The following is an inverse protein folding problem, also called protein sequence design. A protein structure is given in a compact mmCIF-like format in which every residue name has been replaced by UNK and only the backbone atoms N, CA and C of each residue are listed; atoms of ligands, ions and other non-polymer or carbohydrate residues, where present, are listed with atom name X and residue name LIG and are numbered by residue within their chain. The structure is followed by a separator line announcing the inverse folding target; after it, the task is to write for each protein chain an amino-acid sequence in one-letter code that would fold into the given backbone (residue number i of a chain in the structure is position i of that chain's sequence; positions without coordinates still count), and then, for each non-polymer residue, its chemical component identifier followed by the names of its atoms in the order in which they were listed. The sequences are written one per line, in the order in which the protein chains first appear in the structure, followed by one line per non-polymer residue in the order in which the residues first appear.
data_IF_222318230049
#
_entry.id   IF_222318230049
#
_cell.length_a   1.000
_cell.length_b   1.000
_cell.length_c   1.000
_cell.angle_alpha   90.00
_cell.angle_beta   90.00
_cell.angle_gamma   90.00
#
_symmetry.space_group_name_H-M   'P 1'
#
loop_
_entity.id
_entity.type
_entity.pdbx_description
1 polymer ?
#
# COMPACT_ATOMS: atom_id res chain seq x y z
N UNK A 1 43.35 10.94 6.45
CA UNK A 1 41.87 9.99 6.62
C UNK A 1 41.02 11.06 6.18
N UNK A 2 40.93 11.79 4.63
CA UNK A 2 39.59 12.71 4.38
C UNK A 2 38.38 12.33 4.35
N UNK A 3 37.49 12.89 5.54
CA UNK A 3 35.83 12.82 5.22
C UNK A 3 35.31 13.57 4.16
N UNK A 4 34.44 12.59 3.29
CA UNK A 4 33.77 13.08 2.40
C UNK A 4 32.21 13.48 2.76
N UNK A 5 32.19 14.66 2.35
CA UNK A 5 30.77 15.02 3.29
C UNK A 5 29.91 14.74 1.83
N UNK A 6 28.44 14.55 2.37
CA UNK A 6 27.55 14.17 1.93
C UNK A 6 26.63 15.22 0.91
N UNK A 7 25.77 15.30 -0.39
CA UNK A 7 25.18 15.69 -1.04
C UNK A 7 25.34 17.33 -0.97
N UNK A 8 25.93 17.73 -2.60
CA UNK A 8 25.37 19.36 -2.97
C UNK A 8 25.95 18.94 -4.60
N UNK A 9 27.07 18.04 -4.73
CA UNK A 9 27.27 18.26 -5.97
C UNK A 9 27.02 17.27 -7.55
N UNK A 10 26.32 16.52 -7.15
CA UNK A 10 25.81 15.36 -8.24
C UNK A 10 25.04 15.44 -8.75
N UNK A 11 23.65 16.45 -8.88
CA UNK A 11 22.64 16.39 -9.87
C UNK A 11 22.93 17.14 -11.22
N UNK A 12 24.00 18.16 -11.49
CA UNK A 12 24.61 18.41 -12.37
C UNK A 12 25.40 18.18 -13.13
N UNK A 13 26.09 16.92 -12.62
CA UNK A 13 27.56 15.57 -13.24
C UNK A 13 26.06 14.55 -13.42
N UNK A 14 25.47 14.08 -13.24
CA UNK A 14 24.45 12.70 -13.44
C UNK A 14 23.73 13.66 -14.44
N UNK A 15 23.08 14.92 -14.67
CA UNK A 15 22.29 14.97 -15.59
C UNK A 15 22.96 15.41 -16.99
N UNK A 16 24.38 15.91 -16.53
CA UNK A 16 25.54 16.05 -18.02
C UNK A 16 26.14 14.79 -18.66
N UNK A 17 25.84 13.34 -18.16
CA UNK A 17 26.11 12.38 -18.16
C UNK A 17 25.04 11.79 -18.76
N UNK A 18 23.83 12.06 -18.71
CA UNK A 18 22.71 11.60 -19.43
C UNK A 18 22.26 12.23 -20.97
N UNK A 19 22.74 13.79 -20.92
CA UNK A 19 22.07 14.71 -21.85
C UNK A 19 23.31 14.43 -23.01
N UNK A 20 24.42 13.46 -23.06
CA UNK A 20 25.15 13.40 -24.09
C UNK A 20 24.49 11.83 -24.59
N UNK A 21 24.41 11.56 -25.32
CA UNK A 21 23.82 10.46 -26.40
C UNK A 21 25.15 9.36 -26.83
N UNK A 22 26.29 9.69 -25.65
CA UNK A 22 27.70 8.65 -25.52
C UNK A 22 27.88 8.17 -24.26
N UNK A 23 27.21 7.39 -24.07
CA UNK A 23 27.32 6.60 -22.37
C UNK A 23 28.90 6.50 -22.75
N UNK A 24 29.76 6.61 -22.31
CA UNK A 24 31.08 6.18 -22.23
C UNK A 24 31.11 4.96 -21.12
N UNK A 25 30.98 3.99 -21.91
CA UNK A 25 30.85 2.43 -21.32
C UNK A 25 32.26 2.43 -20.86
N UNK A 26 33.19 2.82 -19.92
CA UNK A 26 34.74 2.60 -19.72
C UNK A 26 34.21 1.10 -19.44
N UNK A 27 35.04 -0.01 -20.02
CA UNK A 27 34.68 -1.45 -19.15
C UNK A 27 35.94 -1.20 -18.12
N UNK A 28 35.14 -1.80 -17.18
CA UNK A 28 36.30 -1.84 -16.09
C UNK A 28 36.25 -0.99 -15.26
N UNK A 29 35.49 0.30 -15.09
CA UNK A 29 35.79 1.10 -13.66
C UNK A 29 35.40 0.36 -12.54
N UNK A 30 34.13 -0.61 -12.42
CA UNK A 30 33.89 -1.55 -11.37
C UNK A 30 35.24 -2.47 -11.35
N UNK A 31 36.49 -2.01 -10.59
CA UNK A 31 37.42 -2.99 -9.92
C UNK A 31 36.69 -2.51 -8.81
N UNK A 32 36.85 -3.69 -7.45
CA UNK A 32 36.46 -3.78 -6.77
C UNK A 32 36.45 -2.44 -5.18
N UNK A 33 37.16 -1.74 -5.66
CA UNK A 33 37.51 0.10 -5.21
C UNK A 33 37.02 1.09 -5.60
N UNK A 34 36.22 0.97 -6.68
CA UNK A 34 35.84 1.84 -7.63
C UNK A 34 34.38 2.32 -7.59
N UNK A 35 33.64 2.41 -6.52
CA UNK A 35 32.16 2.89 -6.45
C UNK A 35 32.13 4.15 -6.24
N UNK A 36 31.36 5.01 -7.38
CA UNK A 36 30.87 6.26 -6.72
C UNK A 36 29.93 6.44 -5.85
N UNK A 37 29.23 5.66 -5.45
CA UNK A 37 28.20 5.74 -4.15
C UNK A 37 27.72 4.41 -4.18
N UNK A 38 27.50 4.27 -2.46
CA UNK A 38 26.72 3.58 -1.64
C UNK A 38 25.59 3.40 -1.19
N UNK A 39 24.84 2.37 -1.96
CA UNK A 39 23.27 2.49 -0.95
C UNK A 39 22.74 1.35 -0.40
N UNK A 40 21.83 1.25 0.70
CA UNK A 40 21.11 0.01 1.30
C UNK A 40 19.69 0.12 0.47
N UNK A 41 19.84 -1.05 0.11
CA UNK A 41 18.30 -2.02 -0.45
C UNK A 41 17.72 -2.31 0.69
N UNK A 42 16.82 -1.86 0.81
CA UNK A 42 16.03 -2.81 2.03
C UNK A 42 14.44 -3.32 1.38
N UNK A 43 14.13 -4.58 1.84
CA UNK A 43 13.15 -5.56 0.92
C UNK A 43 12.67 -6.56 1.79
N UNK A 44 11.70 -6.69 1.92
CA UNK A 44 10.83 -8.84 2.38
C UNK A 44 11.63 -9.36 1.67
N UNK A 45 12.37 -10.41 2.23
CA UNK A 45 12.71 -11.54 2.02
C UNK A 45 12.10 -12.22 0.66
N UNK A 46 11.30 -12.26 -0.04
CA UNK A 46 10.48 -12.52 -0.92
C UNK A 46 11.03 -12.18 -2.20
N UNK A 47 11.81 -10.67 -2.45
CA UNK A 47 12.12 -9.99 -3.35
C UNK A 47 13.74 -10.38 -3.47
N UNK A 48 13.95 -11.10 -2.55
CA UNK A 48 15.79 -11.21 -2.88
C UNK A 48 15.85 -11.77 -4.27
N UNK A 49 15.59 -12.31 -4.80
CA UNK A 49 16.00 -12.78 -6.40
C UNK A 49 16.23 -11.47 -6.92
N UNK A 50 15.14 -10.49 -7.24
CA UNK A 50 14.81 -9.67 -7.95
C UNK A 50 16.20 -8.47 -7.17
N UNK A 51 16.43 -8.38 -6.25
CA UNK A 51 17.27 -7.87 -5.66
C UNK A 51 18.88 -7.53 -6.12
N UNK A 52 18.93 -9.24 -5.84
CA UNK A 52 20.56 -9.63 -6.40
C UNK A 52 20.42 -9.53 -7.86
N UNK A 53 19.57 -9.56 -8.69
CA UNK A 53 19.38 -9.07 -10.40
C UNK A 53 19.79 -7.40 -10.43
N UNK A 54 19.41 -6.76 -9.68
CA UNK A 54 18.52 -5.47 -9.39
C UNK A 54 20.43 -5.14 -8.78
N UNK A 55 20.74 -5.51 -8.01
CA UNK A 55 22.28 -5.33 -7.50
C UNK A 55 23.75 -5.56 -8.45
N UNK A 56 23.69 -6.97 -9.06
CA UNK A 56 24.53 -6.84 -10.52
C UNK A 56 24.39 -5.77 -11.32
N UNK A 57 23.45 -5.44 -11.48
CA UNK A 57 23.20 -4.04 -13.07
C UNK A 57 23.74 -3.04 -12.41
N UNK A 58 23.20 -2.59 -10.89
CA UNK A 58 24.10 -1.46 -10.68
C UNK A 58 25.63 -1.01 -10.08
N UNK A 59 25.53 -2.24 -9.67
CA UNK A 59 27.30 -2.74 -9.55
C UNK A 59 28.20 -2.72 -10.09
N UNK A 60 27.80 -2.75 -12.27
CA UNK A 60 28.16 -3.47 -13.28
C UNK A 60 28.89 -1.42 -13.38
N UNK A 61 27.59 -0.75 -13.31
CA UNK A 61 27.60 1.16 -13.17
C UNK A 61 28.42 1.71 -11.98
N UNK A 62 28.99 1.16 -11.01
CA UNK A 62 29.68 1.70 -10.44
C UNK A 62 28.76 2.08 -9.07
N UNK A 63 27.62 1.75 -8.71
CA UNK A 63 26.49 1.56 -7.36
C UNK A 63 27.21 0.38 -6.78
N UNK A 64 27.36 0.65 -5.39
CA UNK A 64 27.48 -0.32 -4.80
C UNK A 64 26.27 -0.55 -3.60
N UNK A 65 25.70 -2.07 -3.86
CA UNK A 65 24.63 -2.18 -3.16
C UNK A 65 24.60 -3.05 -1.65
N UNK A 66 24.37 -2.34 -1.06
CA UNK A 66 24.17 -3.02 0.35
C UNK A 66 22.39 -3.56 0.19
N UNK A 67 22.06 -4.96 0.54
CA UNK A 67 21.05 -5.87 0.48
C UNK A 67 20.56 -5.85 2.27
N UNK A 68 19.23 -5.71 2.61
CA UNK A 68 19.23 -5.29 3.92
C UNK A 68 17.59 -6.54 3.89
N UNK A 69 17.30 -7.07 4.21
CA UNK A 69 16.08 -7.76 4.28
C UNK A 69 15.53 -8.04 5.49
N UNK A 70 14.05 -7.49 5.49
CA UNK A 70 13.49 -7.57 7.23
C UNK A 70 12.39 -8.10 6.43
N UNK A 71 11.41 -8.92 7.99
CA UNK A 71 10.25 -9.17 7.44
C UNK A 71 9.40 -7.93 7.14
N UNK A 72 8.33 -8.06 6.64
CA UNK A 72 7.30 -7.12 5.68
C UNK A 72 6.72 -6.05 7.13
N UNK A 73 5.99 -6.42 8.06
CA UNK A 73 5.81 -5.67 9.01
C UNK A 73 6.57 -4.79 9.47
N UNK A 74 8.30 -5.51 9.94
CA UNK A 74 9.27 -5.05 10.48
C UNK A 74 9.41 -4.13 9.51
N UNK A 75 9.50 -4.15 8.28
CA UNK A 75 10.05 -3.13 6.68
C UNK A 75 9.35 -1.91 7.19
N UNK A 76 7.36 -2.23 7.07
CA UNK A 76 6.38 -1.84 7.18
C UNK A 76 6.83 -0.55 9.02
N UNK A 77 6.63 -1.14 9.68
CA UNK A 77 6.88 -0.30 11.10
C UNK A 77 8.20 0.38 10.79
N UNK A 78 9.05 0.09 10.10
CA UNK A 78 10.30 1.30 10.14
C UNK A 78 9.81 2.57 9.18
N UNK A 79 9.45 2.08 8.03
CA UNK A 79 8.70 3.03 6.79
C UNK A 79 8.16 3.95 7.70
N UNK A 80 6.70 4.18 8.23
CA UNK A 80 5.55 3.98 8.75
C UNK A 80 5.90 5.43 10.14
N UNK A 81 6.97 4.38 10.81
CA UNK A 81 7.00 4.90 12.34
C UNK A 81 8.89 5.09 12.41
N UNK A 82 9.94 5.17 11.82
CA UNK A 82 10.94 5.58 11.72
C UNK A 82 11.14 6.64 11.38
N UNK A 83 12.81 7.13 12.12
CA UNK A 83 12.88 8.54 12.12
C UNK A 83 13.01 9.21 10.43
N UNK A 84 12.09 9.28 9.90
CA UNK A 84 12.13 9.23 8.31
C UNK A 84 11.88 11.01 8.28
N UNK A 85 12.94 11.52 7.61
CA UNK A 85 12.43 12.94 6.90
C UNK A 85 13.21 13.24 5.89
N UNK A 86 13.05 14.29 4.91
CA UNK A 86 13.27 14.05 3.80
C UNK A 86 14.97 14.28 3.29
N UNK A 87 15.73 13.27 2.69
CA UNK A 87 17.08 12.47 2.43
C UNK A 87 17.79 12.27 3.68
N UNK A 88 16.78 11.43 4.39
CA UNK A 88 17.27 10.48 5.53
C UNK A 88 18.14 9.54 4.72
N UNK A 89 19.33 9.20 5.10
CA UNK A 89 19.80 7.53 4.62
C UNK A 89 19.34 6.33 5.14
N UNK A 90 19.72 5.28 5.15
CA UNK A 90 18.91 3.84 5.88
C UNK A 90 20.12 4.21 6.84
N UNK A 91 21.28 4.57 7.23
CA UNK A 91 22.12 4.40 8.69
C UNK A 91 21.30 5.68 9.95
N UNK A 92 20.81 6.89 9.23
CA UNK A 92 20.15 7.64 9.83
C UNK A 92 18.48 7.22 10.62
N UNK A 93 18.13 6.61 10.11
CA UNK A 93 16.82 5.79 10.27
C UNK A 93 15.74 6.29 9.37
N UNK A 94 16.37 6.59 8.48
CA UNK A 94 15.70 6.37 7.05
C UNK A 94 15.74 5.39 5.96
N UNK A 95 15.80 6.12 4.55
CA UNK A 95 16.07 4.69 3.57
C UNK A 95 16.68 5.64 1.99
N UNK A 96 17.27 4.59 1.79
CA UNK A 96 18.25 4.72 0.51
C UNK A 96 16.90 4.36 -0.46
N UNK A 97 17.03 3.21 -0.93
CA UNK A 97 16.20 2.72 -1.42
C UNK A 97 15.30 1.78 -0.93
N UNK A 98 13.98 1.78 -1.62
CA UNK A 98 13.18 0.25 -1.19
C UNK A 98 12.56 -0.23 -1.83
N UNK A 99 12.55 -1.74 -1.90
CA UNK A 99 11.72 -2.57 -3.10
C UNK A 99 10.61 -3.38 -2.46
N UNK A 100 9.82 -2.44 -2.46
CA UNK A 100 8.57 -3.19 -2.19
C UNK A 100 7.39 -2.36 -2.97
N UNK A 101 6.16 -2.82 -2.68
CA UNK A 101 4.97 -2.63 -3.76
C UNK A 101 3.74 -3.12 -3.08
N UNK A 102 2.77 -2.10 -3.21
CA UNK A 102 0.97 -1.99 -3.12
C UNK A 102 0.32 -2.23 -4.12
N UNK A 103 0.73 -1.32 -4.96
CA UNK A 103 0.19 -0.89 -5.94
C UNK A 103 -0.34 0.48 -6.07
N UNK A 104 -0.32 1.19 -7.70
CA UNK A 104 -0.53 2.03 -7.97
C UNK A 104 -2.44 2.48 -7.84
N UNK A 105 -2.01 3.67 -6.75
CA UNK A 105 -4.17 4.06 -6.87
C UNK A 105 -4.71 3.98 -7.80
N UNK A 106 -5.24 3.92 -8.60
CA UNK A 106 -6.19 4.40 -9.57
C UNK A 106 -7.93 4.47 -9.74
N UNK A 107 -7.81 5.47 -10.35
CA UNK A 107 -7.38 6.64 -11.10
C UNK A 107 -6.66 7.54 -10.10
N UNK A 108 -7.03 7.81 -8.89
CA UNK A 108 -6.33 8.58 -8.20
C UNK A 108 -5.13 8.54 -6.93
N UNK A 109 -3.91 8.83 -7.39
CA UNK A 109 -2.36 8.62 -7.22
C UNK A 109 -1.95 9.85 -5.73
N UNK A 110 -3.51 10.48 -5.57
CA UNK A 110 -2.90 11.43 -4.17
C UNK A 110 -2.23 11.04 -3.36
N UNK A 111 -2.54 9.67 -2.45
CA UNK A 111 -1.33 9.02 -1.82
C UNK A 111 -0.07 8.79 -1.93
N UNK A 112 -0.22 8.36 -3.17
CA UNK A 112 1.51 8.14 -3.37
C UNK A 112 2.33 9.67 -3.59
N UNK A 113 1.93 10.59 -4.09
CA UNK A 113 2.91 11.78 -4.80
C UNK A 113 2.01 12.61 -3.91
N UNK A 114 0.65 13.26 -3.11
CA UNK A 114 0.52 14.05 -3.09
C UNK A 114 1.34 14.71 -1.78
N UNK A 115 2.18 15.39 -1.54
CA UNK A 115 2.93 16.34 -0.27
C UNK A 115 2.26 16.05 1.10
N UNK A 116 1.24 16.42 0.77
CA UNK A 116 0.52 15.88 1.99
C UNK A 116 0.51 14.56 2.58
N UNK A 117 0.43 13.46 2.15
CA UNK A 117 0.71 11.47 1.68
C UNK A 117 1.78 11.48 2.57
N UNK A 118 2.88 12.95 2.61
CA UNK A 118 4.29 12.39 3.24
C UNK A 118 4.52 11.77 4.37
N UNK A 119 4.94 10.79 5.03
CA UNK A 119 5.08 9.96 6.03
C UNK A 119 5.59 10.99 6.74
N UNK A 120 5.05 10.93 8.45
CA UNK A 120 5.25 12.01 9.78
C UNK A 120 4.60 13.15 9.34
N UNK A 121 4.36 13.72 7.68
CA UNK A 121 3.61 15.30 8.02
C UNK A 121 2.40 14.97 7.70
N UNK A 122 2.03 14.64 6.91
CA UNK A 122 0.14 14.06 6.67
C UNK A 122 -0.60 13.75 7.54
N UNK A 123 -1.95 14.19 7.13
CA UNK A 123 -2.78 13.64 7.82
C UNK A 123 -3.86 12.64 7.34
N UNK A 124 -3.60 12.39 6.33
CA UNK A 124 -4.56 11.17 5.04
C UNK A 124 -3.43 10.01 5.07
N UNK A 125 -3.77 8.83 4.51
CA UNK A 125 -2.77 7.41 4.19
C UNK A 125 -1.97 7.68 3.64
N UNK A 126 -0.52 7.59 4.92
CA UNK A 126 0.67 8.29 4.26
C UNK A 126 1.72 7.19 3.67
N UNK A 127 1.29 6.90 1.69
CA UNK A 127 1.72 5.84 1.04
C UNK A 127 2.69 6.54 0.23
N UNK A 128 2.67 7.94 0.39
CA UNK A 128 4.29 8.66 0.00
C UNK A 128 5.44 8.62 0.73
N UNK A 129 5.82 7.22 0.59
CA UNK A 129 7.26 6.81 1.49
C UNK A 129 8.34 7.55 0.59
N UNK A 130 8.71 8.16 -0.45
CA UNK A 130 9.57 8.65 -1.44
C UNK A 130 9.82 9.67 -0.77
N UNK A 131 8.95 10.42 0.29
CA UNK A 131 9.01 12.28 0.82
C UNK A 131 8.89 13.27 -0.63
N UNK A 132 8.13 12.50 -1.58
CA UNK A 132 8.26 13.00 -3.32
C UNK A 132 7.61 14.69 -2.71
N UNK A 133 7.94 15.38 -3.02
CA UNK A 133 6.72 16.74 -3.44
C UNK A 133 6.92 17.70 -4.40
N UNK A 134 6.07 18.30 -4.68
CA UNK A 134 6.16 19.18 -5.84
C UNK A 134 4.98 19.91 -6.36
N UNK A 135 4.63 21.27 -6.21
CA UNK A 135 3.77 22.22 -6.16
C UNK A 135 2.58 21.81 -7.63
N UNK A 136 3.18 21.64 -8.82
CA UNK A 136 2.19 21.26 -9.54
C UNK A 136 1.81 20.00 -9.72
N UNK A 137 2.38 19.16 -9.05
CA UNK A 137 1.35 17.98 -9.29
C UNK A 137 0.91 17.74 -7.38
N UNK A 138 0.41 18.67 -6.65
CA UNK A 138 -0.18 18.59 -5.72
C UNK A 138 -1.09 19.84 -5.80
N UNK A 139 -1.20 20.98 -6.88
CA UNK A 139 -2.34 21.52 -7.55
C UNK A 139 -3.32 20.67 -8.29
N UNK A 140 -2.57 19.68 -9.16
CA UNK A 140 -3.15 19.07 -10.24
C UNK A 140 -4.08 17.70 -9.58
N UNK A 141 -3.34 17.07 -8.76
CA UNK A 141 -4.10 16.11 -7.99
C UNK A 141 -5.38 16.68 -6.93
N UNK A 142 -5.18 17.75 -6.25
CA UNK A 142 -6.65 18.77 -5.18
C UNK A 142 -7.75 19.36 -6.73
N UNK A 143 -6.72 19.39 -7.61
CA UNK A 143 -7.89 19.62 -8.74
C UNK A 143 -8.90 18.74 -9.34
N UNK A 144 -8.06 17.27 -9.83
CA UNK A 144 -8.43 16.23 -9.66
C UNK A 144 -9.26 15.69 -9.33
N UNK A 145 -9.15 16.04 -7.91
CA UNK A 145 -10.11 15.60 -6.53
C UNK A 145 -11.56 16.42 -7.15
N UNK A 146 -11.52 17.24 -7.45
CA UNK A 146 -12.52 18.19 -7.67
C UNK A 146 -13.22 18.13 -8.97
N UNK A 147 -13.00 17.54 -9.81
CA UNK A 147 -13.45 17.81 -11.34
C UNK A 147 -14.45 16.56 -11.40
N UNK A 148 -15.15 17.37 -12.03
CA UNK A 148 -16.71 16.02 -12.27
C UNK A 148 -16.27 15.43 -13.98
N UNK A 149 -15.84 16.78 -14.46
CA UNK A 149 -15.40 16.35 -16.11
C UNK A 149 -14.35 15.25 -15.94
N UNK A 150 -14.49 14.23 -17.17
CA UNK A 150 -13.70 13.42 -17.23
C UNK A 150 -12.75 13.37 -18.21
N UNK A 151 -13.00 14.37 -19.32
CA UNK A 151 -11.83 14.49 -20.17
C UNK A 151 -10.69 15.54 -19.43
N UNK A 152 -11.59 16.39 -18.94
CA UNK A 152 -10.19 17.03 -17.93
C UNK A 152 -9.56 16.71 -16.72
N UNK A 153 -10.29 15.64 -16.25
CA UNK A 153 -9.56 14.69 -15.36
C UNK A 153 -8.72 13.43 -15.78
N UNK A 154 -8.64 13.17 -16.88
CA UNK A 154 -7.53 12.46 -18.11
C UNK A 154 -6.46 13.46 -18.33
N UNK A 155 -6.70 14.50 -18.46
CA UNK A 155 -5.36 15.34 -18.51
C UNK A 155 -4.75 15.63 -17.32
N UNK A 156 -5.75 16.46 -16.45
CA UNK A 156 -4.77 16.32 -15.09
C UNK A 156 -3.97 15.32 -15.00
N UNK A 157 -4.79 14.18 -14.63
CA UNK A 157 -3.91 12.60 -14.70
C UNK A 157 -2.27 12.35 -15.55
N UNK A 158 -2.96 12.50 -16.49
CA UNK A 158 -1.50 12.78 -17.81
C UNK A 158 -0.63 13.56 -17.34
N UNK A 159 -0.34 15.19 -17.15
CA UNK A 159 0.12 15.60 -16.44
C UNK A 159 0.93 15.32 -15.42
N UNK A 160 0.23 14.78 -13.98
CA UNK A 160 0.83 14.34 -13.13
C UNK A 160 1.56 13.46 -13.31
N UNK A 161 1.52 12.47 -13.94
CA UNK A 161 2.28 10.45 -14.92
C UNK A 161 3.21 11.43 -15.42
N UNK A 162 3.08 12.63 -16.28
CA UNK A 162 4.31 12.92 -17.26
C UNK A 162 5.67 13.50 -15.88
N UNK A 163 5.25 14.64 -15.15
CA UNK A 163 5.94 14.70 -14.34
C UNK A 163 6.55 13.62 -13.24
N UNK A 164 5.78 12.99 -12.63
CA UNK A 164 6.17 11.36 -12.04
C UNK A 164 7.38 10.80 -12.61
N UNK A 165 7.00 10.30 -13.65
CA UNK A 165 7.83 9.68 -15.07
C UNK A 165 9.18 10.48 -15.29
N UNK A 166 9.04 11.84 -15.22
CA UNK A 166 10.78 12.54 -15.18
C UNK A 166 11.20 12.44 -14.02
N UNK A 167 10.57 12.96 -12.77
CA UNK A 167 11.13 12.96 -11.19
C UNK A 167 11.59 11.59 -10.82
N UNK A 168 11.24 10.34 -11.35
CA UNK A 168 10.81 9.12 -11.13
C UNK A 168 10.81 9.01 -9.19
N UNK A 169 10.09 9.22 -8.85
CA UNK A 169 10.04 9.03 -6.98
C UNK A 169 9.91 7.55 -6.95
N UNK A 170 9.18 7.09 -7.65
CA UNK A 170 9.15 5.19 -8.07
C UNK A 170 9.73 4.83 -9.20
N UNK A 171 10.50 4.05 -9.18
CA UNK A 171 11.09 2.81 -10.35
C UNK A 171 10.27 1.41 -10.56
N UNK A 172 8.84 1.42 -11.38
CA UNK A 172 8.10 0.75 -11.41
C UNK A 172 8.92 -0.69 -11.78
N UNK A 173 9.68 -1.52 -11.57
CA UNK A 173 10.18 -2.86 -11.97
C UNK A 173 9.70 -3.58 -12.38
N UNK A 174 8.49 -4.67 -11.76
CA UNK A 174 7.26 -5.76 -12.52
C UNK A 174 6.19 -5.74 -11.32
N UNK A 175 5.18 -6.55 -11.91
CA UNK A 175 4.07 -6.37 -11.29
C UNK A 175 3.10 -8.06 -11.29
N UNK A 176 3.33 -8.06 -9.88
CA UNK A 176 3.16 -9.91 -9.68
C UNK A 176 1.92 -10.21 -9.98
N UNK A 177 2.01 -11.37 -10.99
CA UNK A 177 1.12 -11.99 -11.27
C UNK A 177 0.45 -12.81 -9.91
N UNK A 178 -0.59 -12.81 -9.32
CA UNK A 178 -1.23 -13.44 -8.35
C UNK A 178 -1.76 -14.59 -8.77
N UNK A 179 -1.47 -16.18 -8.71
CA UNK A 179 -2.17 -17.15 -8.96
C UNK A 179 -2.87 -17.24 -7.56
N UNK A 180 -4.18 -17.32 -7.95
CA UNK A 180 -5.39 -17.63 -7.49
C UNK A 180 -5.72 -19.61 -7.17
N UNK A 181 -5.98 -20.42 -6.44
CA UNK A 181 -6.29 -21.58 -5.83
C UNK A 181 -7.74 -21.64 -5.85
N UNK A 182 -8.34 -22.43 -6.18
CA UNK A 182 -9.67 -22.55 -5.24
C UNK A 182 -10.11 -24.35 -5.50
N UNK A 183 -10.26 -24.68 -4.53
CA UNK A 183 -11.34 -26.20 -4.74
C UNK A 183 -12.54 -26.31 -5.73
N UNK A 184 -12.08 -27.68 -6.29
CA UNK A 184 -13.40 -27.58 -7.36
C UNK A 184 -14.69 -27.74 -6.81
N UNK A 185 -14.60 -27.67 -5.09
CA UNK A 185 -16.34 -27.65 -4.54
C UNK A 185 -16.54 -26.11 -4.14
N UNK A 186 -15.93 -25.14 -5.26
CA UNK A 186 -16.01 -23.73 -3.87
C UNK A 186 -15.62 -22.88 -5.80
N UNK A 187 -17.23 -22.07 -5.55
CA UNK A 187 -17.43 -20.83 -7.04
C UNK A 187 -17.23 -19.70 -5.39
N UNK A 188 -16.43 -18.81 -6.05
CA UNK A 188 -15.35 -17.54 -5.33
C UNK A 188 -16.79 -16.43 -5.91
N UNK A 189 -17.97 -16.57 -6.47
CA UNK A 189 -18.11 -15.45 -7.07
C UNK A 189 -17.75 -14.55 -8.12
N UNK A 190 -17.92 -13.59 -8.11
CA UNK A 190 -17.11 -11.96 -9.10
C UNK A 190 -16.31 -11.60 -8.20
N UNK A 191 -15.09 -11.50 -8.79
CA UNK A 191 -13.69 -11.03 -8.38
C UNK A 191 -13.91 -9.60 -8.31
N UNK A 192 -14.03 -8.81 -6.74
CA UNK A 192 -14.10 -7.33 -6.37
C UNK A 192 -12.53 -7.36 -6.31
N UNK A 193 -12.40 -6.21 -7.40
CA UNK A 193 -11.05 -5.12 -6.87
C UNK A 193 -10.63 -5.03 -6.09
N UNK A 194 -10.56 -5.34 -4.65
CA UNK A 194 -10.01 -5.14 -3.11
C UNK A 194 -8.93 -5.86 -2.82
N UNK A 195 -8.27 -6.14 -3.67
CA UNK A 195 -6.78 -6.47 -3.08
C UNK A 195 -6.62 -8.02 -2.31
N UNK A 196 -7.85 -9.34 -2.21
CA UNK A 196 -8.00 -10.12 -1.12
C UNK A 196 -8.71 -11.09 -2.18
N UNK A 197 -8.76 -12.13 -2.52
CA UNK A 197 -9.49 -13.44 -2.93
C UNK A 197 -11.00 -13.40 -2.10
N UNK A 198 -10.71 -13.16 -0.55
CA UNK A 198 -11.76 -13.54 0.64
C UNK A 198 -12.49 -11.99 0.44
N UNK A 199 -12.22 -10.63 -0.08
CA UNK A 199 -13.36 -9.75 -0.16
C UNK A 199 -14.75 -9.73 -0.25
N UNK A 200 -15.36 -11.03 -1.21
CA UNK A 200 -16.51 -11.34 -1.08
C UNK A 200 -16.54 -12.56 -0.15
N UNK A 201 -16.06 -13.21 0.22
CA UNK A 201 -16.06 -14.35 0.63
C UNK A 201 -17.75 -14.80 1.21
N UNK A 202 -19.22 -13.43 1.90
CA UNK A 202 -20.13 -13.73 2.03
C UNK A 202 -20.95 -13.96 0.77
N UNK A 203 -20.50 -13.68 -0.43
CA UNK A 203 -21.15 -14.75 -1.98
C UNK A 203 -20.63 -15.77 -2.29
N UNK A 204 -19.54 -16.32 -1.71
CA UNK A 204 -19.31 -17.69 -1.77
C UNK A 204 -20.04 -18.89 -1.77
N UNK A 205 -20.30 -19.69 -2.56
CA UNK A 205 -20.81 -20.66 -2.96
C UNK A 205 -20.17 -22.29 -2.54
N UNK A 206 -20.80 -23.11 -1.82
CA UNK A 206 -20.36 -24.52 -0.96
C UNK A 206 -21.11 -25.33 -2.14
N UNK A 207 -20.85 -25.84 -3.16
CA UNK A 207 -21.79 -26.87 -4.21
C UNK A 207 -22.10 -27.90 -3.44
N UNK A 208 -21.84 -29.00 -2.10
CA UNK A 208 -21.58 -30.08 -2.50
C UNK A 208 -21.96 -30.75 -1.07
N UNK A 209 -22.53 -29.98 0.22
CA UNK A 209 -22.07 -30.85 1.35
C UNK A 209 -23.55 -29.98 2.12
N UNK A 210 -24.34 -30.94 2.36
CA UNK A 210 -25.82 -30.84 3.14
C UNK A 210 -25.15 -30.81 4.97
N UNK A 211 -23.91 -31.17 5.25
CA UNK A 211 -23.54 -30.82 6.17
C UNK A 211 -23.04 -29.04 6.12
N UNK A 212 -23.73 -28.68 7.77
CA UNK A 212 -23.45 -27.48 8.07
C UNK A 212 -22.21 -27.06 9.21
N UNK A 213 -21.19 -26.33 8.94
CA UNK A 213 -19.95 -26.13 9.72
C UNK A 213 -18.44 -27.32 8.35
N UNK A 214 -17.80 -27.08 9.39
CA UNK A 214 -16.18 -27.88 8.86
C UNK A 214 -15.61 -26.69 9.53
N UNK A 215 -13.86 -27.33 9.00
CA UNK A 215 -12.79 -26.04 8.72
C UNK A 215 -13.02 -25.85 7.45
N UNK A 216 -12.54 -24.39 7.83
CA UNK A 216 -11.98 -23.80 6.33
C UNK A 216 -10.49 -23.20 7.02
N UNK A 217 -9.48 -23.44 6.02
CA UNK A 217 -7.64 -23.29 5.58
C UNK A 217 -8.25 -22.03 4.89
N UNK A 218 -7.11 -20.72 5.43
CA UNK A 218 -6.89 -19.67 4.47
C UNK A 218 -5.71 -20.21 4.91
N UNK A 219 -4.82 -20.02 3.39
CA UNK A 219 -3.38 -19.49 2.81
C UNK A 219 -3.45 -18.06 2.90
N UNK A 220 -2.48 -17.29 3.76
CA UNK A 220 -2.06 -15.79 3.02
C UNK A 220 -0.71 -16.42 2.90
N UNK A 221 -0.44 -15.11 2.49
CA UNK A 221 0.79 -14.81 2.19
C UNK A 221 1.24 -14.41 2.87
N UNK A 222 1.33 -13.78 4.11
CA UNK A 222 1.95 -13.54 5.49
C UNK A 222 1.33 -13.71 6.48
N UNK A 223 1.84 -13.53 7.83
CA UNK A 223 1.54 -13.75 9.11
C UNK A 223 0.75 -12.48 9.60
N UNK A 224 -0.29 -12.53 10.10
CA UNK A 224 -1.58 -11.47 10.48
C UNK A 224 -0.40 -11.23 11.75
N UNK A 225 -0.28 -9.54 12.20
CA UNK A 225 0.06 -8.84 13.23
C UNK A 225 -0.52 -9.17 14.48
N UNK A 226 -2.28 -9.62 14.05
CA UNK A 226 -3.15 -9.69 15.14
C UNK A 226 -4.51 -9.63 14.65
N UNK A 227 -5.53 -10.21 15.29
CA UNK A 227 -6.76 -10.22 14.89
C UNK A 227 -7.80 -9.35 14.69
N UNK A 228 -7.17 -8.09 15.34
CA UNK A 228 -8.12 -6.59 15.56
C UNK A 228 -8.05 -6.33 14.02
N UNK A 229 -9.37 -5.72 13.60
CA UNK A 229 -9.53 -4.82 12.71
C UNK A 229 -8.62 -3.66 12.54
N UNK A 230 -8.89 -3.00 13.92
CA UNK A 230 -8.85 -1.68 14.45
C UNK A 230 -7.83 -1.43 14.31
N UNK A 231 -6.68 -2.37 14.87
CA UNK A 231 -5.17 -2.23 14.95
C UNK A 231 -4.24 -2.50 13.89
N UNK A 232 -4.69 -3.47 12.50
CA UNK A 232 -4.40 -4.30 11.42
C UNK A 232 -3.99 -2.84 10.60
N UNK A 233 -2.79 -2.87 10.12
CA UNK A 233 -2.50 -2.05 9.27
C UNK A 233 -1.85 -2.79 7.84
N UNK A 234 -2.04 -4.27 7.86
CA UNK A 234 -1.82 -5.25 6.60
C UNK A 234 -2.97 -5.82 6.27
N UNK A 235 -3.00 -5.68 4.65
CA UNK A 235 -4.13 -6.41 4.70
C UNK A 235 -4.58 -7.85 4.37
N UNK A 236 -3.59 -8.67 4.96
CA UNK A 236 -3.87 -9.83 5.91
C UNK A 236 -4.48 -10.07 7.42
N UNK A 237 -3.94 -8.98 8.05
CA UNK A 237 -4.49 -8.95 9.50
C UNK A 237 -6.06 -8.19 9.09
N UNK A 238 -6.45 -7.50 8.60
CA UNK A 238 -7.38 -6.82 7.93
C UNK A 238 -8.36 -7.99 7.14
N UNK A 239 -8.29 -8.66 6.53
CA UNK A 239 -8.75 -9.85 6.19
C UNK A 239 -9.24 -10.97 7.03
N UNK A 240 -7.94 -11.48 8.09
CA UNK A 240 -8.62 -12.31 9.07
C UNK A 240 -9.53 -11.42 10.40
N UNK A 241 -9.67 -10.35 10.58
CA UNK A 241 -9.95 -9.08 11.01
C UNK A 241 -12.09 -9.53 10.58
N UNK A 242 -11.97 -9.30 9.58
CA UNK A 242 -13.41 -9.89 9.07
C UNK A 242 -13.75 -11.12 9.04
N UNK A 243 -13.06 -12.02 8.94
CA UNK A 243 -13.58 -13.54 9.43
C UNK A 243 -13.95 -13.52 10.34
N UNK A 244 -13.70 -12.85 11.47
CA UNK A 244 -14.33 -13.02 13.15
C UNK A 244 -15.01 -11.60 13.52
N UNK A 245 -14.66 -10.51 12.93
CA UNK A 245 -15.71 -9.22 13.26
C UNK A 245 -16.81 -9.46 11.92
N UNK A 246 -17.72 -9.04 12.40
CA UNK A 246 -19.07 -7.82 11.28
C UNK A 246 -19.65 -6.71 12.01
N UNK A 247 -19.27 -6.28 10.62
CA UNK A 247 -19.68 -4.27 10.59
C UNK A 247 -21.39 -4.03 10.67
N UNK A 248 -20.94 -2.96 11.17
CA UNK A 248 -22.84 -2.61 11.20
C UNK A 248 -22.95 -2.68 9.56
N UNK A 249 -22.79 -2.53 8.31
CA UNK A 249 -22.88 -1.91 7.57
C UNK A 249 -21.84 -2.54 6.20
N UNK A 250 -21.42 -3.34 5.34
CA UNK A 250 -20.69 -3.96 4.18
C UNK A 250 -20.82 -2.92 2.75
N UNK A 251 -19.81 -3.30 1.68
CA UNK A 251 -19.75 -2.62 0.72
C UNK A 251 -20.92 -3.48 -0.44
N UNK A 252 -22.13 -3.28 -0.93
CA UNK A 252 -22.78 -4.15 -1.92
C UNK A 252 -22.27 -4.50 -3.19
N UNK A 253 -22.44 -5.64 -4.05
CA UNK A 253 -22.22 -6.00 -5.29
C UNK A 253 -23.23 -5.59 -6.14
N UNK A 254 -23.06 -4.57 -7.45
CA UNK A 254 -21.92 -3.73 -7.34
C UNK A 254 -21.36 -3.07 -6.52
N UNK A 255 -19.80 -2.57 -6.69
CA UNK A 255 -19.22 -1.55 -5.52
C UNK A 255 -19.93 0.05 -6.25
N UNK A 256 -20.02 0.36 -4.60
CA UNK A 256 -20.45 1.67 -4.82
C UNK A 256 -22.19 1.71 -4.17
N UNK A 257 -22.52 0.41 -3.84
CA UNK A 257 -23.63 0.37 -2.85
C UNK A 257 -23.44 0.25 -1.13
N UNK A 258 -24.60 -0.15 -0.48
CA UNK A 258 -24.25 -0.36 0.69
C UNK A 258 -25.43 -1.49 1.08
N UNK A 259 -25.14 -2.22 1.94
CA UNK A 259 -25.81 -3.27 2.07
C UNK A 259 -25.76 -3.53 3.72
N UNK A 260 -26.96 -4.02 4.58
CA UNK A 260 -27.01 -3.98 6.09
C UNK A 260 -26.68 -5.21 6.29
N UNK A 261 -25.54 -5.30 7.90
CA UNK A 261 -24.66 -6.58 7.94
C UNK A 261 -25.08 -6.43 9.66
N UNK A 262 -24.92 -6.03 10.74
CA UNK A 262 -25.31 -6.13 11.74
C UNK A 262 -26.53 -4.79 12.13
N UNK A 263 -26.31 -4.11 11.19
CA UNK A 263 -27.24 -3.12 11.13
C UNK A 263 -28.58 -4.03 10.05
N UNK A 264 -30.28 -3.67 10.16
CA UNK A 264 -31.08 -3.81 9.66
C UNK A 264 -31.35 -2.62 7.91
N UNK A 265 -31.38 -1.23 9.14
CA UNK A 265 -31.29 0.00 7.87
C UNK A 265 -30.64 1.29 8.78
N UNK A 266 -30.39 2.01 8.08
CA UNK A 266 -30.27 2.95 8.91
C UNK A 266 -30.77 4.81 7.81
N UNK A 267 -30.77 5.56 8.98
CA UNK A 267 -31.41 7.17 8.41
C UNK A 267 -30.32 8.08 8.83
N UNK A 268 -30.42 9.24 7.31
CA UNK A 268 -28.89 10.24 7.48
C UNK A 268 -30.14 11.24 7.40
N UNK A 269 -29.31 12.10 8.35
CA UNK A 269 -30.18 13.66 8.64
C UNK A 269 -29.82 14.74 7.73
N UNK A 270 -30.69 15.17 7.08
CA UNK A 270 -30.85 16.38 5.77
C UNK A 270 -29.67 16.30 5.51
N UNK A 271 -28.55 17.36 6.87
CA UNK A 271 -27.59 18.13 7.04
C UNK A 271 -26.26 17.14 6.51
N UNK A 272 -26.49 15.53 6.46
CA UNK A 272 -25.54 14.58 6.46
C UNK A 272 -24.73 14.14 7.35
N UNK A 273 -24.84 14.75 8.67
CA UNK A 273 -24.40 14.46 9.62
C UNK A 273 -24.29 14.11 11.07
N UNK A 274 -25.91 13.34 10.41
CA UNK A 274 -26.14 12.01 12.10
C UNK A 274 -26.78 11.13 10.94
N UNK A 275 -26.59 9.99 11.52
CA UNK A 275 -26.29 9.00 10.77
C UNK A 275 -27.31 7.96 12.22
N UNK A 276 -28.49 7.40 11.73
CA UNK A 276 -28.90 6.62 12.77
C UNK A 276 -29.63 5.20 12.37
N UNK A 277 -28.30 4.16 13.29
CA UNK A 277 -28.59 2.65 12.62
C UNK A 277 -29.43 1.79 13.08
N UNK A 278 -30.91 1.55 12.76
CA UNK A 278 -31.22 0.30 13.29
C UNK A 278 -30.72 -0.92 13.36
N UNK A 279 -30.37 -1.72 14.45
CA UNK A 279 -29.79 -2.86 14.42
C UNK A 279 -30.72 -4.31 14.59
N UNK A 280 -29.66 -5.04 14.14
CA UNK A 280 -30.81 -6.52 14.15
C UNK A 280 -31.09 -7.01 15.70
N UNK A 281 -32.27 -7.43 15.39
CA UNK A 281 -32.69 -8.14 16.55
C UNK A 281 -32.16 -9.49 17.08
N UNK A 282 -31.85 -10.04 18.08
CA UNK A 282 -31.38 -11.13 18.53
C UNK A 282 -29.76 -11.30 18.30
N UNK A 283 -29.26 -10.79 17.69
CA UNK A 283 -27.75 -11.04 17.87
C UNK A 283 -27.01 -11.17 19.13
N UNK A 284 -26.38 -11.95 18.64
CA UNK A 284 -25.52 -12.88 20.28
C UNK A 284 -24.08 -12.55 20.34
N UNK A 285 -23.49 -12.35 20.96
CA UNK A 285 -22.06 -12.79 20.96
C UNK A 285 -21.54 -14.26 20.89
N UNK A 286 -20.47 -14.50 21.05
CA UNK A 286 -20.49 -16.45 21.54
C UNK A 286 -20.35 -16.54 22.57
N UNK A 287 -20.27 -15.66 23.53
CA UNK A 287 -20.40 -16.15 25.14
C UNK A 287 -21.56 -16.10 25.68
N UNK A 288 -22.66 -15.54 24.68
CA UNK A 288 -24.21 -15.50 24.63
C UNK A 288 -25.08 -14.21 25.06
N UNK A 289 -24.22 -13.74 25.20
CA UNK A 289 -24.25 -12.65 25.84
C UNK A 289 -24.99 -11.44 24.69
N UNK A 290 -25.94 -10.83 24.41
CA UNK A 290 -26.99 -10.34 23.51
C UNK A 290 -25.94 -8.90 23.38
N UNK A 291 -25.97 -8.58 21.40
CA UNK A 291 -25.70 -7.45 21.19
C UNK A 291 -26.44 -6.35 21.05
N UNK A 292 -26.04 -5.32 21.41
CA UNK A 292 -26.81 -3.92 21.60
C UNK A 292 -25.72 -2.43 21.27
N UNK A 293 -26.46 -1.63 21.28
CA UNK A 293 -26.13 0.03 20.61
C UNK A 293 -24.49 0.31 21.86
N UNK A 294 -24.51 -0.40 22.94
CA UNK A 294 -23.63 -0.01 23.64
C UNK A 294 -22.21 -0.95 23.30
N UNK A 295 -22.25 -2.02 22.51
CA UNK A 295 -21.46 -2.73 22.14
C UNK A 295 -20.83 -1.39 20.73
N UNK A 296 -21.85 -1.67 19.70
CA UNK A 296 -21.25 -0.48 18.73
C UNK A 296 -20.51 0.68 19.41
N UNK A 297 -21.28 1.78 20.38
CA UNK A 297 -20.38 2.71 20.96
C UNK A 297 -19.06 2.16 21.54
N UNK A 298 -18.75 1.27 22.08
CA UNK A 298 -17.66 1.11 22.96
C UNK A 298 -16.52 0.19 21.57
N UNK A 299 -16.81 -0.08 20.56
CA UNK A 299 -15.98 0.05 19.51
C UNK A 299 -15.54 1.37 18.93
N UNK A 300 -16.32 2.33 18.66
CA UNK A 300 -16.41 3.48 18.28
C UNK A 300 -15.99 4.08 19.38
N UNK A 301 -15.61 4.20 20.24
CA UNK A 301 -14.86 5.26 21.20
C UNK A 301 -13.25 4.43 21.28
N UNK A 302 -12.90 3.34 21.40
CA UNK A 302 -11.90 2.65 20.93
C UNK A 302 -11.00 3.35 19.73
N UNK A 303 -11.44 4.28 18.48
CA UNK A 303 -10.94 4.87 18.07
C UNK A 303 -10.73 6.72 18.43
#
# INVERSE_FOLDING_TARGET
MKKIRKIDILLPVLVALLMTSTVVVFPGLAKEENYFFEITMMLDPANIDAAEIMKRGWEEIGIKVNIVTLEFSTMLNRYLYGESYPGATYDEGGLDIALTGWGTMIPDSYGNYHSHSRIGIGKFPNYNMMMFAHGEVDDLLEEGLKTLDRDKSIEIYRRVEEIVNDELPIIYIFRDNRIVGQASTLELGDYVQLGSTSANLRSWDFHYTDKKGGEMVFIGDQNPPGLSAMYSITTVGVNNAYLIQEPLVAFGLPVGTFEGILAESWDISEDGKTYTFNLRENVKWQDGEAFDADDVMFTWDLF
#
